data_IF_799857996692
#
_entry.id   IF_799857996692
#
_cell.length_a   1.000
_cell.length_b   1.000
_cell.length_c   1.000
_cell.angle_alpha   90.00
_cell.angle_beta   90.00
_cell.angle_gamma   90.00
#
_symmetry.space_group_name_H-M   'P 1'
#
loop_
_entity.id
_entity.type
_entity.pdbx_description
1 polymer ?
#
# COMPACT_ATOMS: atom_id res chain seq x y z
N UNK A 1 12.07 -23.20 -1.39
CA UNK A 1 12.30 -22.24 -2.57
C UNK A 1 10.73 -22.70 -3.17
N UNK A 2 10.03 -21.94 -3.91
CA UNK A 2 8.69 -22.33 -4.63
C UNK A 2 9.23 -22.51 -5.59
N UNK A 3 8.95 -23.86 -6.21
CA UNK A 3 8.77 -24.39 -7.60
C UNK A 3 8.52 -22.95 -8.67
N UNK A 4 9.32 -22.86 -10.19
CA UNK A 4 8.83 -21.94 -10.60
C UNK A 4 7.33 -21.81 -11.32
N UNK A 5 6.39 -23.16 -11.13
CA UNK A 5 5.22 -24.15 -11.57
C UNK A 5 4.60 -23.44 -10.36
N UNK A 6 4.62 -23.48 -9.15
CA UNK A 6 3.88 -22.91 -8.23
C UNK A 6 4.19 -21.07 -8.32
N UNK A 7 5.05 -20.62 -8.72
CA UNK A 7 4.99 -19.05 -8.74
C UNK A 7 3.96 -18.77 -9.99
N UNK A 8 4.33 -19.55 -11.24
CA UNK A 8 3.33 -19.28 -11.99
C UNK A 8 2.07 -19.07 -12.03
N UNK A 9 1.81 -20.21 -11.31
CA UNK A 9 0.12 -20.16 -10.60
C UNK A 9 -0.62 -19.50 -10.34
N UNK A 10 0.44 -19.00 -9.07
CA UNK A 10 0.43 -17.99 -8.00
C UNK A 10 0.39 -16.36 -8.87
N UNK A 11 1.13 -16.19 -10.07
CA UNK A 11 1.39 -14.84 -10.44
C UNK A 11 -0.02 -14.82 -11.30
N UNK A 12 -0.49 -16.30 -12.47
CA UNK A 12 -2.05 -15.87 -12.60
C UNK A 12 -2.99 -15.85 -12.09
N UNK A 13 -3.15 -16.75 -11.09
CA UNK A 13 -4.30 -16.23 -10.47
C UNK A 13 -4.64 -15.30 -9.58
N UNK A 14 -3.21 -14.25 -9.39
CA UNK A 14 -3.51 -13.26 -8.66
C UNK A 14 -3.05 -12.00 -10.04
N UNK A 15 -3.19 -12.08 -11.04
CA UNK A 15 -2.77 -11.54 -12.41
C UNK A 15 -3.41 -10.13 -12.51
N UNK A 16 -4.69 -10.28 -12.12
CA UNK A 16 -6.03 -8.94 -11.78
C UNK A 16 -5.61 -8.20 -10.77
N UNK A 17 -5.31 -8.87 -9.72
CA UNK A 17 -4.83 -7.74 -8.58
C UNK A 17 -3.22 -7.33 -8.68
N UNK A 18 -2.61 -8.08 -9.43
CA UNK A 18 -1.40 -7.22 -9.65
C UNK A 18 -1.45 -6.10 -10.94
N UNK A 19 -2.07 -6.37 -11.62
CA UNK A 19 -2.83 -5.48 -12.97
C UNK A 19 -3.26 -4.33 -12.57
N UNK A 20 -4.05 -4.43 -11.50
CA UNK A 20 -4.65 -3.28 -10.46
C UNK A 20 -3.69 -2.64 -9.68
N UNK A 21 -2.69 -3.45 -8.56
CA UNK A 21 -1.84 -3.18 -8.00
C UNK A 21 -0.90 -2.10 -8.71
N UNK A 22 -0.35 -2.65 -10.17
CA UNK A 22 0.87 -2.65 -10.73
C UNK A 22 0.02 -1.05 -11.51
N UNK A 23 -1.60 -0.36 -11.34
CA UNK A 23 -1.65 0.80 -12.15
C UNK A 23 -2.01 1.48 -11.27
N UNK A 24 -2.13 1.27 -9.90
CA UNK A 24 -1.97 2.03 -8.94
C UNK A 24 -0.61 2.61 -8.71
N UNK A 25 0.33 1.25 -8.41
CA UNK A 25 1.58 1.50 -7.96
C UNK A 25 2.51 1.82 -9.34
N UNK A 26 1.86 2.20 -10.14
CA UNK A 26 2.65 2.97 -11.54
C UNK A 26 3.59 3.97 -11.00
N UNK A 27 5.28 3.91 -11.17
CA UNK A 27 5.96 4.74 -10.88
C UNK A 27 5.91 6.05 -9.70
N UNK A 28 4.65 5.93 -8.68
CA UNK A 28 4.88 6.68 -7.97
C UNK A 28 5.06 6.10 -6.67
N UNK A 29 4.48 4.88 -6.10
CA UNK A 29 5.14 4.11 -4.89
C UNK A 29 6.57 4.00 -5.21
N UNK A 30 7.37 3.67 -6.16
CA UNK A 30 8.92 3.42 -6.04
C UNK A 30 9.49 4.84 -5.82
N UNK A 31 9.10 6.06 -6.29
CA UNK A 31 9.46 7.09 -6.02
C UNK A 31 8.61 7.96 -4.70
N UNK A 32 7.83 7.66 -3.66
CA UNK A 32 7.37 7.89 -2.50
C UNK A 32 7.47 7.06 -2.04
N UNK A 33 8.28 5.48 -2.24
CA UNK A 33 9.10 5.13 -0.85
C UNK A 33 10.24 5.46 -0.71
N UNK A 34 11.08 5.72 -2.14
CA UNK A 34 12.63 6.24 -1.81
C UNK A 34 12.30 8.03 -1.19
N UNK A 35 11.22 8.78 -1.40
CA UNK A 35 10.69 10.18 -0.95
C UNK A 35 10.79 9.85 0.90
N UNK A 36 9.66 8.95 1.12
CA UNK A 36 9.45 8.64 2.23
C UNK A 36 11.26 7.98 2.91
N UNK A 37 11.59 7.18 2.85
CA UNK A 37 13.17 6.87 2.62
C UNK A 37 14.18 8.01 3.18
N UNK A 38 13.82 9.12 2.13
CA UNK A 38 14.54 10.72 2.64
C UNK A 38 14.20 11.49 3.70
N UNK A 39 12.86 11.57 3.60
CA UNK A 39 12.17 12.77 4.35
C UNK A 39 12.24 12.10 5.75
N UNK A 40 11.76 10.90 6.14
CA UNK A 40 11.70 10.27 7.08
C UNK A 40 13.22 9.47 7.28
N UNK A 41 14.22 9.82 7.11
CA UNK A 41 15.43 9.38 7.86
C UNK A 41 15.75 7.48 8.25
N UNK A 42 14.98 6.99 6.45
CA UNK A 42 15.00 5.19 6.70
C UNK A 42 16.30 5.16 5.83
N UNK A 43 16.35 3.47 6.31
CA UNK A 43 17.21 2.91 5.51
C UNK A 43 16.85 1.95 3.87
N UNK A 44 16.37 3.17 2.90
CA UNK A 44 15.75 3.00 2.04
C UNK A 44 14.55 2.34 1.76
N UNK A 45 14.24 1.95 0.92
CA UNK A 45 12.84 1.56 0.11
C UNK A 45 12.16 0.09 1.27
N UNK A 46 12.34 -0.47 1.67
CA UNK A 46 12.57 -1.80 2.61
C UNK A 46 12.17 -1.21 4.16
N UNK A 47 12.69 -0.30 4.21
CA UNK A 47 12.41 0.28 5.58
C UNK A 47 11.10 1.03 5.62
N UNK A 48 11.21 2.09 4.91
CA UNK A 48 10.12 2.68 4.36
C UNK A 48 8.60 2.31 4.11
N UNK A 49 8.90 1.10 3.82
CA UNK A 49 7.63 0.05 3.53
C UNK A 49 7.19 -0.27 5.37
N UNK A 50 8.18 -1.14 5.71
CA UNK A 50 8.04 -1.16 7.10
C UNK A 50 7.25 0.06 7.87
N UNK A 51 7.89 0.69 7.44
CA UNK A 51 7.57 2.58 8.62
C UNK A 51 6.02 2.89 8.00
N UNK A 52 5.78 2.54 6.90
CA UNK A 52 3.79 2.91 6.25
C UNK A 52 2.98 1.93 7.04
N UNK A 53 3.74 0.57 7.41
CA UNK A 53 2.38 0.10 7.89
C UNK A 53 2.91 0.15 9.52
N UNK A 54 3.69 0.39 9.98
CA UNK A 54 3.83 1.00 11.20
C UNK A 54 3.01 2.18 11.58
N UNK A 55 3.11 3.14 10.64
CA UNK A 55 2.19 4.84 11.11
C UNK A 55 1.00 4.26 11.31
N UNK A 56 0.67 3.31 9.47
CA UNK A 56 -0.93 3.10 9.60
C UNK A 56 -1.74 2.43 11.11
N UNK A 57 -0.74 1.27 11.66
CA UNK A 57 -1.40 0.83 12.73
C UNK A 57 -1.48 1.75 14.40
N UNK A 58 -0.81 2.71 13.81
CA UNK A 58 -0.75 4.14 14.99
C UNK A 58 -1.74 4.54 14.46
N UNK A 59 -2.15 4.68 13.75
CA UNK A 59 -3.51 5.75 13.23
C UNK A 59 -4.85 5.04 13.53
N UNK A 60 -4.93 3.79 13.14
CA UNK A 60 -5.73 2.78 13.71
C UNK A 60 -5.99 2.79 14.89
N UNK A 61 -5.16 2.64 15.41
CA UNK A 61 -5.19 2.37 17.03
C UNK A 61 -5.84 3.88 17.51
N UNK A 62 -5.18 4.79 17.22
CA UNK A 62 -5.80 6.61 17.72
C UNK A 62 -6.70 6.77 16.75
N UNK A 63 -7.61 6.09 15.92
CA UNK A 63 -8.66 6.37 15.61
C UNK A 63 -9.69 5.78 16.75
N UNK A 64 -9.75 4.75 17.45
CA UNK A 64 -10.30 4.59 18.31
C UNK A 64 -10.46 5.21 19.67
N UNK A 65 -9.82 6.22 19.49
CA UNK A 65 -10.10 7.11 21.00
C UNK A 65 -10.12 8.65 20.07
N UNK A 66 -9.89 9.16 19.03
CA UNK A 66 -10.44 9.73 18.64
C UNK A 66 -10.83 10.31 16.93
N UNK A 67 -12.46 10.65 17.38
CA UNK A 67 -13.02 10.99 16.27
C UNK A 67 -12.35 11.50 14.92
N UNK A 68 -11.80 12.47 15.48
CA UNK A 68 -11.32 13.63 13.93
C UNK A 68 -10.29 12.36 13.29
N UNK A 69 -9.10 11.83 13.77
CA UNK A 69 -8.80 10.31 13.04
C UNK A 69 -9.50 9.48 12.90
N UNK A 70 -10.53 9.10 13.09
CA UNK A 70 -11.70 8.16 12.75
C UNK A 70 -11.81 8.44 11.41
N UNK A 71 -13.07 9.50 11.72
CA UNK A 71 -13.41 10.21 10.11
C UNK A 71 -12.04 10.51 9.08
N UNK A 72 -10.94 10.59 9.40
CA UNK A 72 -9.82 10.94 8.62
C UNK A 72 -9.71 9.71 7.94
N UNK A 73 -9.26 8.19 8.49
CA UNK A 73 -9.05 7.34 8.08
C UNK A 73 -10.49 6.58 7.21
N UNK A 74 -11.27 6.73 7.51
CA UNK A 74 -12.79 6.47 6.62
C UNK A 74 -12.58 6.93 5.08
N UNK A 75 -12.29 8.40 5.20
CA UNK A 75 -12.29 8.89 4.11
C UNK A 75 -11.04 8.66 3.59
N UNK A 76 -9.79 7.94 4.02
CA UNK A 76 -8.62 7.53 3.18
C UNK A 76 -9.21 6.03 2.70
N UNK A 77 -9.85 5.33 3.38
CA UNK A 77 -9.97 3.76 2.86
C UNK A 77 -11.04 3.95 2.27
N UNK A 78 -12.27 4.82 1.79
CA UNK A 78 -13.15 5.02 0.70
C UNK A 78 -12.25 5.53 0.05
N UNK A 79 -11.52 6.49 -0.10
CA UNK A 79 -10.70 7.21 -1.03
C UNK A 79 -9.77 5.68 -2.28
N UNK A 80 -9.18 4.82 -1.44
CA UNK A 80 -8.38 4.25 -2.11
C UNK A 80 -9.23 3.17 -2.36
N UNK A 81 -10.07 2.80 -2.46
CA UNK A 81 -11.08 1.80 -2.71
C UNK A 81 -11.56 2.38 -3.79
N UNK A 82 -12.13 4.14 -4.19
CA UNK A 82 -12.32 4.59 -5.20
C UNK A 82 -11.31 4.12 -6.23
N UNK A 83 -10.16 4.74 -5.91
CA UNK A 83 -9.01 4.82 -7.03
C UNK A 83 -8.44 3.77 -7.40
N UNK A 84 -8.63 2.42 -6.25
CA UNK A 84 -8.46 1.40 -6.86
C UNK A 84 -9.31 0.62 -7.99
N UNK A 85 -11.00 1.08 -7.56
CA UNK A 85 -11.86 0.63 -8.47
C UNK A 85 -11.62 1.29 -9.74
N UNK A 86 -11.62 2.14 -10.32
CA UNK A 86 -11.07 2.89 -11.40
C UNK A 86 -10.19 2.84 -12.20
N UNK A 87 -8.87 2.00 -11.62
CA UNK A 87 -8.52 1.31 -12.23
C UNK A 87 -8.82 0.05 -12.73
N UNK A 88 -9.69 -0.75 -12.50
CA UNK A 88 -10.49 -1.92 -13.40
C UNK A 88 -10.89 -1.90 -14.56
N UNK A 89 -9.96 -2.29 -15.16
CA UNK A 89 -9.85 -2.17 -16.42
C UNK A 89 -10.05 -3.62 -17.25
#
# INVERSE_FOLDING_TARGET
MATIKAQRKWRDKNRFVKSQLNVMAKKYIHVDLKNFSKQFNLRGKGEAVTFAVFVTRALLQRSDFDAKIATLMDNLILAYHRDRDLYKS
#
